data_IF_378287285714
#
_entry.id   IF_378287285714
#
_cell.length_a   1.000
_cell.length_b   1.000
_cell.length_c   1.000
_cell.angle_alpha   90.00
_cell.angle_beta   90.00
_cell.angle_gamma   90.00
#
_symmetry.space_group_name_H-M   'P 1'
#
loop_
_entity.id
_entity.type
_entity.pdbx_description
1 polymer ?
#
# COMPACT_ATOMS: atom_id res chain seq x y z
N UNK A 1 -14.17 -36.94 -3.82
CA UNK A 1 -13.37 -36.66 -2.80
C UNK A 1 -12.38 -35.44 -3.78
N UNK A 2 -12.56 -34.41 -3.27
CA UNK A 2 -11.76 -33.07 -4.42
C UNK A 2 -10.10 -33.31 -4.13
N UNK A 3 -9.31 -33.79 -4.71
CA UNK A 3 -7.96 -33.97 -4.67
C UNK A 3 -7.34 -32.68 -4.41
N UNK A 4 -7.82 -31.62 -4.96
CA UNK A 4 -7.16 -30.16 -5.04
C UNK A 4 -7.66 -29.27 -3.40
N UNK A 5 -8.34 -29.73 -2.99
CA UNK A 5 -8.52 -29.40 -1.72
C UNK A 5 -7.98 -29.05 -0.50
N UNK A 6 -6.82 -29.92 -0.43
CA UNK A 6 -5.30 -29.78 0.68
C UNK A 6 -4.05 -28.96 0.20
N UNK A 7 -4.09 -28.82 -1.05
CA UNK A 7 -3.15 -27.60 -1.35
C UNK A 7 -3.45 -26.44 -0.42
N UNK A 8 -1.75 -26.18 0.09
CA UNK A 8 -2.37 -24.79 0.16
C UNK A 8 -2.15 -23.90 -0.21
N UNK A 9 -3.58 -23.22 -0.23
CA UNK A 9 -4.34 -22.31 -0.95
C UNK A 9 -2.75 -21.13 -1.56
N UNK A 10 -2.25 -21.20 -2.22
CA UNK A 10 -1.55 -20.24 -2.99
C UNK A 10 -2.37 -19.15 -3.61
N UNK A 11 -3.22 -18.62 -2.96
CA UNK A 11 -3.95 -17.45 -3.11
C UNK A 11 -3.42 -16.65 -4.36
N UNK A 12 -2.13 -16.82 -4.82
CA UNK A 12 -1.55 -16.07 -6.43
C UNK A 12 -1.46 -17.28 -6.87
N UNK A 13 -1.66 -17.21 -8.17
CA UNK A 13 -1.54 -17.97 -9.36
C UNK A 13 0.03 -18.06 -9.87
N UNK A 14 0.90 -16.74 -9.48
CA UNK A 14 2.92 -17.37 -10.19
C UNK A 14 3.27 -18.07 -9.27
N UNK A 15 2.73 -17.79 -7.67
CA UNK A 15 3.14 -18.80 -6.87
C UNK A 15 3.77 -20.53 -6.92
N UNK A 16 2.31 -21.10 -7.64
CA UNK A 16 2.35 -22.14 -7.60
C UNK A 16 2.61 -23.02 -6.53
N UNK A 17 3.69 -23.99 -6.06
CA UNK A 17 3.97 -24.82 -4.89
C UNK A 17 5.36 -24.45 -4.44
N UNK A 18 5.89 -23.27 -5.30
CA UNK A 18 7.43 -23.02 -5.03
C UNK A 18 8.04 -22.10 -4.03
N UNK A 19 8.66 -21.84 -3.01
CA UNK A 19 9.43 -21.27 -1.81
C UNK A 19 10.34 -20.39 -2.44
N UNK A 20 10.76 -20.24 -3.83
CA UNK A 20 11.48 -19.18 -4.39
C UNK A 20 11.27 -18.38 -3.82
N UNK A 21 12.59 -17.44 -3.81
CA UNK A 21 12.42 -15.77 -3.58
C UNK A 21 11.95 -15.13 -4.52
N UNK A 22 12.22 -15.83 -6.13
CA UNK A 22 11.09 -15.13 -7.16
C UNK A 22 9.95 -15.99 -7.95
N UNK A 23 9.34 -16.78 -6.92
CA UNK A 23 8.16 -17.35 -6.93
C UNK A 23 6.95 -16.64 -7.40
N UNK A 24 7.24 -15.51 -7.03
CA UNK A 24 6.09 -13.99 -7.55
C UNK A 24 6.61 -13.11 -7.98
N UNK A 25 7.13 -12.97 -9.45
CA UNK A 25 8.27 -11.69 -9.70
C UNK A 25 7.07 -11.03 -10.17
N UNK A 26 6.07 -10.79 -11.07
CA UNK A 26 5.64 -9.77 -11.28
C UNK A 26 4.81 -9.57 -10.10
N UNK A 27 4.24 -10.02 -9.05
CA UNK A 27 3.54 -9.32 -8.19
C UNK A 27 4.92 -8.48 -6.95
N UNK A 28 6.10 -9.17 -7.26
CA UNK A 28 7.23 -8.83 -6.63
C UNK A 28 7.45 -6.72 -7.20
N UNK A 29 7.74 -6.86 -8.63
CA UNK A 29 8.21 -6.21 -9.18
C UNK A 29 7.06 -5.03 -9.33
N UNK A 30 5.83 -5.42 -9.16
CA UNK A 30 4.72 -4.25 -10.05
C UNK A 30 4.77 -3.60 -8.51
N UNK A 31 4.82 -4.01 -7.33
CA UNK A 31 5.12 -3.37 -6.05
C UNK A 31 5.60 -1.98 -5.98
N UNK A 32 7.29 -2.33 -6.32
CA UNK A 32 7.95 -0.89 -6.52
C UNK A 32 7.27 0.03 -6.77
N UNK A 33 6.30 -0.05 -7.95
CA UNK A 33 5.55 1.10 -8.42
C UNK A 33 5.18 2.38 -7.26
N UNK A 34 4.84 1.45 -6.10
CA UNK A 34 4.68 2.55 -4.96
C UNK A 34 5.04 3.67 -4.67
N UNK A 35 6.47 3.03 -4.36
CA UNK A 35 7.39 3.61 -3.63
C UNK A 35 7.80 4.84 -4.77
N UNK A 36 7.96 4.44 -6.16
CA UNK A 36 8.36 5.95 -7.06
C UNK A 36 7.15 6.62 -7.13
N UNK A 37 5.89 6.32 -6.97
CA UNK A 37 4.81 7.30 -6.88
C UNK A 37 4.37 8.09 -5.13
N UNK A 38 5.21 7.11 -4.47
CA UNK A 38 5.83 8.32 -3.11
C UNK A 38 6.49 9.13 -2.98
N UNK A 39 7.80 8.80 -4.01
CA UNK A 39 8.55 9.65 -4.41
C UNK A 39 8.07 10.95 -4.64
N UNK A 40 7.54 10.35 -6.27
CA UNK A 40 6.81 11.54 -7.19
C UNK A 40 5.96 12.57 -6.19
N UNK A 41 5.03 11.93 -5.39
CA UNK A 41 4.47 12.56 -4.73
C UNK A 41 4.87 13.46 -3.35
N UNK A 42 6.02 12.95 -2.99
CA UNK A 42 6.74 14.21 -2.25
C UNK A 42 7.41 15.29 -3.15
N UNK A 43 8.07 14.95 -4.30
CA UNK A 43 8.43 16.41 -4.73
C UNK A 43 6.63 17.12 -5.10
N UNK A 44 5.64 16.57 -5.51
CA UNK A 44 4.60 17.52 -5.72
C UNK A 44 4.26 18.22 -4.91
N UNK A 45 4.34 17.30 -3.57
CA UNK A 45 4.15 18.88 -1.76
C UNK A 45 5.18 19.49 -2.12
N UNK A 46 6.93 19.07 -2.18
CA UNK A 46 7.42 20.07 -2.32
C UNK A 46 7.49 21.49 -3.34
N UNK A 47 7.30 20.90 -4.71
CA UNK A 47 6.51 22.03 -5.78
C UNK A 47 5.84 22.96 -5.29
N UNK A 48 4.69 22.60 -4.86
CA UNK A 48 3.32 22.98 -3.99
C UNK A 48 3.73 23.57 -2.82
N UNK A 49 4.50 23.24 -2.07
CA UNK A 49 5.27 24.24 -1.13
C UNK A 49 3.91 24.12 -0.23
N UNK A 50 3.37 22.73 0.19
CA UNK A 50 2.70 22.17 0.98
C UNK A 50 3.23 21.33 2.18
N UNK A 51 2.86 22.32 3.14
CA UNK A 51 3.33 21.76 4.44
C UNK A 51 2.75 21.33 5.13
N UNK A 52 1.63 20.92 5.12
CA UNK A 52 0.77 19.79 5.92
C UNK A 52 1.60 18.47 6.42
N UNK A 53 1.75 18.86 7.42
CA UNK A 53 2.26 17.20 8.05
C UNK A 53 1.26 16.50 7.62
N UNK A 54 0.45 16.24 8.39
CA UNK A 54 -0.89 14.92 7.62
C UNK A 54 -0.70 14.59 6.25
N UNK A 55 -0.89 15.66 5.11
CA UNK A 55 -0.40 15.52 3.29
C UNK A 55 0.88 14.72 3.00
N UNK A 56 1.57 15.09 4.07
CA UNK A 56 2.72 15.00 4.07
C UNK A 56 3.18 13.51 4.63
N UNK A 57 2.65 12.73 5.20
CA UNK A 57 3.10 11.65 5.58
C UNK A 57 2.31 9.92 4.74
N UNK A 58 1.46 11.00 3.98
CA UNK A 58 0.88 10.17 2.84
C UNK A 58 2.03 9.31 1.71
N UNK A 59 2.25 10.44 1.00
CA UNK A 59 3.83 9.53 0.21
C UNK A 59 4.78 8.63 1.14
N UNK A 60 5.22 8.89 2.55
CA UNK A 60 6.03 7.94 3.08
C UNK A 60 5.28 6.47 3.38
N UNK A 61 3.66 6.57 3.91
CA UNK A 61 3.09 5.30 3.59
C UNK A 61 2.85 4.60 2.70
N UNK A 62 2.51 5.54 1.51
CA UNK A 62 2.31 4.59 0.08
C UNK A 62 3.92 3.95 -0.34
N UNK A 63 4.99 4.41 0.25
CA UNK A 63 6.34 3.78 0.25
C UNK A 63 5.99 2.39 0.66
N UNK A 64 5.73 2.67 2.15
CA UNK A 64 6.17 1.20 2.85
C UNK A 64 4.46 0.60 2.54
N UNK A 65 3.42 0.96 2.33
CA UNK A 65 2.66 -0.18 1.20
C UNK A 65 3.89 -0.85 0.22
N UNK A 66 4.09 -0.38 -0.87
CA UNK A 66 4.84 -1.12 -2.01
C UNK A 66 6.16 -2.11 -1.65
N UNK A 67 6.82 -1.66 -0.62
CA UNK A 67 8.05 -2.02 0.09
C UNK A 67 7.83 -3.17 1.03
N UNK A 68 6.88 -3.24 1.84
CA UNK A 68 6.08 -4.36 2.54
C UNK A 68 5.79 -5.55 1.38
N UNK A 69 4.76 -4.94 0.75
CA UNK A 69 4.24 -5.83 -0.38
C UNK A 69 5.57 -6.49 -1.27
N UNK A 70 6.78 -5.80 -1.68
CA UNK A 70 7.62 -6.67 -2.70
C UNK A 70 8.24 -7.36 -1.48
N UNK A 71 8.63 -7.15 -0.44
CA UNK A 71 9.02 -8.37 1.21
C UNK A 71 8.08 -9.28 0.63
N UNK A 72 6.70 -9.17 0.93
CA UNK A 72 6.27 -10.51 1.05
C UNK A 72 5.95 -11.17 -0.26
N UNK A 73 6.20 -10.47 -1.27
CA UNK A 73 6.41 -11.80 -2.24
C UNK A 73 7.30 -12.25 -2.74
N UNK A 74 8.53 -11.48 -2.20
CA UNK A 74 9.88 -12.07 -2.46
C UNK A 74 9.88 -13.61 -1.36
N UNK A 75 9.91 -13.16 -0.09
CA UNK A 75 10.05 -13.77 0.92
C UNK A 75 8.88 -14.32 2.27
N UNK A 76 8.38 -14.57 2.05
CA UNK A 76 6.25 -15.20 2.10
C UNK A 76 6.74 -15.95 3.43
N UNK A 77 6.63 -15.23 4.56
CA UNK A 77 6.57 -15.54 5.74
C UNK A 77 5.22 -14.92 6.87
N UNK A 78 5.01 -15.15 7.56
CA UNK A 78 3.81 -14.27 8.75
C UNK A 78 4.03 -12.72 9.23
N UNK A 79 5.81 -12.34 9.55
CA UNK A 79 6.09 -11.39 9.52
C UNK A 79 5.91 -10.17 8.67
N UNK A 80 6.45 -10.98 6.91
CA UNK A 80 6.35 -10.52 6.11
C UNK A 80 4.72 -10.13 5.43
N UNK A 81 3.72 -11.00 6.19
CA UNK A 81 2.35 -10.64 5.62
C UNK A 81 1.80 -9.33 6.58
N UNK A 82 2.48 -8.80 7.56
CA UNK A 82 2.33 -8.09 8.51
C UNK A 82 2.52 -6.64 7.86
N UNK A 83 3.94 -6.63 7.75
CA UNK A 83 4.17 -5.77 6.52
C UNK A 83 4.10 -5.31 5.73
N UNK A 84 3.03 -6.46 4.47
CA UNK A 84 2.48 -6.12 3.44
C UNK A 84 0.79 -5.27 3.70
N UNK A 85 0.10 -6.21 4.86
CA UNK A 85 -1.12 -5.80 5.18
C UNK A 85 -1.27 -4.47 6.09
N UNK A 86 -0.80 -4.55 7.00
CA UNK A 86 -0.78 -3.38 8.49
C UNK A 86 -0.13 -1.99 7.54
N UNK A 87 0.62 -1.40 6.95
CA UNK A 87 0.51 -0.87 5.92
C UNK A 87 -0.30 0.26 4.93
N UNK A 88 -1.20 -1.28 4.71
CA UNK A 88 -2.28 -0.89 3.43
C UNK A 88 -3.47 -0.34 4.42
N UNK A 89 -3.58 -1.40 5.16
CA UNK A 89 -4.90 -1.18 6.69
C UNK A 89 -4.41 0.81 6.60
N UNK A 90 -2.94 1.24 7.59
CA UNK A 90 -2.67 2.13 7.82
C UNK A 90 -3.08 2.99 7.10
N UNK A 91 -2.71 3.32 5.49
CA UNK A 91 -2.61 4.05 5.13
C UNK A 91 -4.15 4.58 4.50
N UNK A 92 -5.26 3.07 4.03
CA UNK A 92 -6.39 3.32 3.45
C UNK A 92 -7.49 4.28 4.71
N UNK A 93 -7.07 3.78 6.55
CA UNK A 93 -7.73 4.44 7.18
C UNK A 93 -7.14 5.84 7.16
N UNK A 94 -6.37 6.25 7.25
CA UNK A 94 -5.27 7.55 7.06
C UNK A 94 -6.04 8.46 6.36
N UNK A 95 -5.63 8.08 5.16
CA UNK A 95 -6.29 8.82 4.13
C UNK A 95 -8.26 9.05 3.58
N UNK A 96 -8.64 8.06 4.32
CA UNK A 96 -10.11 7.87 4.73
C UNK A 96 -10.31 9.26 5.47
N UNK A 97 -9.62 9.36 6.89
CA UNK A 97 -9.62 10.09 8.04
C UNK A 97 -9.55 11.61 7.41
N UNK A 98 -8.40 11.73 6.27
CA UNK A 98 -7.93 12.78 5.97
C UNK A 98 -9.50 13.53 4.93
N UNK A 99 -9.66 13.27 4.32
CA UNK A 99 -11.04 13.05 2.93
C UNK A 99 -12.19 13.54 3.85
N UNK A 100 -12.89 12.46 4.65
CA UNK A 100 -13.87 12.87 5.29
C UNK A 100 -13.82 14.26 6.39
N UNK A 101 -12.52 14.51 7.18
CA UNK A 101 -12.48 15.63 7.65
C UNK A 101 -12.24 16.94 6.88
N UNK A 102 -11.75 16.84 5.38
CA UNK A 102 -11.94 18.00 4.43
C UNK A 102 -13.23 18.09 4.05
N UNK A 103 -14.03 17.25 4.09
CA UNK A 103 -15.56 17.15 3.20
C UNK A 103 -16.76 17.54 4.78
N UNK A 104 -16.36 17.51 5.48
CA UNK A 104 -17.05 17.77 7.00
C UNK A 104 -17.08 19.64 6.89
N UNK A 105 -15.64 19.59 6.91
CA UNK A 105 -15.30 21.00 6.61
C UNK A 105 -15.80 21.92 5.93
N UNK A 106 -15.32 21.92 4.62
CA UNK A 106 -16.31 22.10 3.69
C UNK A 106 -17.94 22.14 3.03
N UNK A 107 -18.58 21.33 4.10
CA UNK A 107 -19.60 21.65 4.25
C UNK A 107 -20.56 22.07 5.14
N UNK A 108 -19.61 22.93 6.01
CA UNK A 108 -19.98 23.07 7.62
C UNK A 108 -19.40 24.70 6.68
N UNK A 109 -19.03 24.60 6.53
CA UNK A 109 -18.63 26.25 5.78
C UNK A 109 -19.45 27.11 4.95
N UNK A 110 -20.64 27.95 5.24
CA UNK A 110 -21.44 28.46 4.50
C UNK A 110 -21.66 29.40 3.00
N UNK A 111 -19.72 29.64 3.17
CA UNK A 111 -19.63 30.55 2.78
C UNK A 111 -18.33 30.20 1.75
N UNK A 112 -18.28 28.48 1.47
CA UNK A 112 -17.29 27.69 0.70
C UNK A 112 -18.08 28.25 -1.07
N UNK A 113 -17.44 28.34 -1.67
CA UNK A 113 -18.25 28.76 -3.61
C UNK A 113 -17.40 27.85 -4.32
#
# INVERSE_FOLDING_TARGET
MCFLCNLPQTIYCERGVSNALLAEPINAFTNLTFPIVGYLGFKLLKEKKIKSKEIGALPWMLSLVGLGSFLYHTARNSTTLIFDALPIYIFILYALFLTLNELIKTKSDPYSF
#
